data_IF_544367814973
#
_entry.id   IF_544367814973
#
_cell.length_a   1.000
_cell.length_b   1.000
_cell.length_c   1.000
_cell.angle_alpha   90.00
_cell.angle_beta   90.00
_cell.angle_gamma   90.00
#
_symmetry.space_group_name_H-M   'P 1'
#
loop_
_entity.id
_entity.type
_entity.pdbx_description
1 polymer ?
#
# COMPACT_ATOMS: atom_id res chain seq x y z
N UNK A 1 -0.10 -0.71 -27.70
CA UNK A 1 -1.35 -0.13 -26.99
C UNK A 1 -1.58 -0.88 -25.61
N UNK A 2 -1.71 -2.02 -25.38
CA UNK A 2 -1.83 -3.21 -24.37
C UNK A 2 -0.56 -3.08 -23.66
N UNK A 3 0.51 -3.15 -24.11
CA UNK A 3 1.46 -2.62 -23.19
C UNK A 3 1.71 -1.79 -22.53
N UNK A 4 1.27 -0.66 -22.99
CA UNK A 4 1.14 0.92 -22.18
C UNK A 4 0.44 0.94 -21.12
N UNK A 5 -0.83 -0.35 -21.38
CA UNK A 5 -1.86 -0.02 -21.02
C UNK A 5 -1.81 -1.37 -19.45
N UNK A 6 -0.90 -2.19 -19.58
CA UNK A 6 -0.59 -2.90 -18.47
C UNK A 6 1.03 -2.69 -17.90
N UNK A 7 1.38 -1.45 -18.43
CA UNK A 7 2.68 -0.79 -17.38
C UNK A 7 1.95 0.26 -16.48
N UNK A 8 0.88 0.92 -16.66
CA UNK A 8 0.03 1.80 -16.42
C UNK A 8 -0.82 1.02 -15.46
N UNK A 9 -1.00 -0.41 -15.30
CA UNK A 9 -1.84 -0.89 -13.96
C UNK A 9 -0.86 -1.38 -13.51
N UNK A 10 0.57 -1.70 -13.55
CA UNK A 10 1.11 -2.18 -12.48
C UNK A 10 1.64 -1.01 -11.68
N UNK A 11 2.26 0.02 -12.23
CA UNK A 11 2.56 1.21 -11.54
C UNK A 11 1.28 1.86 -10.66
N UNK A 12 -0.24 1.69 -10.92
CA UNK A 12 -1.38 2.19 -10.52
C UNK A 12 -1.53 1.47 -9.23
N UNK A 13 -0.84 -0.53 -9.53
CA UNK A 13 -1.16 -0.97 -8.32
C UNK A 13 0.06 -0.56 -7.50
N UNK A 14 1.63 -0.35 -8.15
CA UNK A 14 2.82 0.27 -7.13
C UNK A 14 2.03 1.29 -6.09
N UNK A 15 1.79 2.45 -6.96
CA UNK A 15 1.61 3.84 -6.55
C UNK A 15 0.23 3.97 -5.79
N UNK A 16 -0.56 2.84 -5.83
CA UNK A 16 -2.48 3.64 -5.40
C UNK A 16 -2.17 3.45 -4.05
N UNK A 17 -3.28 3.55 -3.24
CA UNK A 17 -3.45 3.44 -1.79
C UNK A 17 -3.07 2.52 -1.30
N UNK A 18 -2.49 1.88 0.08
CA UNK A 18 -1.60 0.57 -0.11
C UNK A 18 -1.63 0.96 1.52
N UNK A 19 -1.79 -0.32 1.98
CA UNK A 19 -1.09 -0.77 3.97
C UNK A 19 0.23 -0.76 3.33
N UNK A 20 1.39 -0.34 4.31
CA UNK A 20 2.76 -0.70 3.95
C UNK A 20 3.20 -1.25 5.25
N UNK A 21 4.42 -2.22 5.30
CA UNK A 21 4.27 -2.80 6.28
C UNK A 21 5.98 -2.67 6.26
N UNK A 22 6.91 -2.15 7.15
CA UNK A 22 7.92 -2.54 6.52
C UNK A 22 8.85 -2.88 7.93
N UNK A 23 9.90 -3.82 7.34
CA UNK A 23 10.77 -4.67 7.99
C UNK A 23 12.42 -4.47 7.91
N UNK A 24 13.27 -4.76 9.06
CA UNK A 24 14.81 -4.75 8.85
C UNK A 24 15.26 -6.52 8.58
N UNK A 25 16.16 -6.68 7.88
CA UNK A 25 16.59 -8.26 7.72
C UNK A 25 17.69 -8.09 7.45
N UNK A 26 18.16 -9.27 7.81
CA UNK A 26 19.76 -9.66 7.02
C UNK A 26 19.99 -10.78 6.06
N UNK A 27 20.83 -10.35 5.00
CA UNK A 27 20.79 -11.08 3.69
C UNK A 27 22.07 -12.11 4.07
N UNK A 28 21.34 -13.17 3.76
CA UNK A 28 22.68 -14.49 4.03
C UNK A 28 23.88 -14.01 2.79
N UNK A 29 24.95 -14.10 3.56
CA UNK A 29 26.50 -13.89 2.85
C UNK A 29 26.40 -14.54 1.17
N UNK A 30 25.97 -15.82 1.43
CA UNK A 30 26.04 -16.07 -0.27
C UNK A 30 24.93 -15.60 -1.27
N UNK A 31 23.75 -15.61 -0.53
CA UNK A 31 22.69 -14.44 -1.73
C UNK A 31 23.42 -13.06 -1.73
N UNK A 32 23.98 -12.24 -0.57
CA UNK A 32 24.58 -11.02 -1.13
C UNK A 32 25.36 -11.17 -1.97
N UNK A 33 26.27 -12.17 -2.47
CA UNK A 33 27.48 -12.10 -2.89
C UNK A 33 26.15 -12.31 -4.66
N UNK A 34 24.85 -12.78 -4.89
CA UNK A 34 24.49 -12.89 -5.47
C UNK A 34 23.72 -11.73 -5.98
N UNK A 35 23.27 -10.95 -5.28
CA UNK A 35 22.53 -9.39 -5.20
C UNK A 35 23.46 -8.55 -5.51
N UNK A 36 25.08 -9.29 -5.86
CA UNK A 36 25.37 -8.36 -6.14
C UNK A 36 25.69 -6.83 -7.44
N UNK A 37 25.30 -7.62 -8.00
CA UNK A 37 24.62 -7.31 -9.57
C UNK A 37 24.30 -7.52 -10.04
N UNK A 38 23.60 -6.99 -11.19
CA UNK A 38 22.35 -6.81 -12.32
C UNK A 38 22.20 -8.61 -12.53
N UNK A 39 23.45 -9.05 -13.37
CA UNK A 39 23.33 -9.78 -14.07
C UNK A 39 23.02 -11.47 -13.19
N UNK A 40 23.68 -11.50 -11.79
CA UNK A 40 23.38 -12.50 -10.68
C UNK A 40 21.79 -12.55 -10.50
N UNK A 41 21.18 -11.15 -9.82
CA UNK A 41 19.81 -10.83 -9.84
C UNK A 41 18.86 -11.64 -10.49
N UNK A 42 19.37 -11.06 -12.16
CA UNK A 42 18.76 -11.92 -12.85
C UNK A 42 18.99 -13.65 -12.65
N UNK A 43 19.72 -13.91 -13.02
CA UNK A 43 20.00 -15.29 -13.50
C UNK A 43 19.41 -16.12 -12.12
N UNK A 44 19.32 -15.75 -10.76
CA UNK A 44 18.81 -15.92 -9.80
C UNK A 44 17.66 -16.46 -9.68
N UNK A 45 17.07 -14.72 -9.63
CA UNK A 45 15.79 -14.43 -10.09
C UNK A 45 14.42 -15.50 -11.04
N UNK A 46 15.03 -14.95 -12.28
CA UNK A 46 14.45 -16.07 -13.55
C UNK A 46 14.15 -17.45 -12.95
N UNK A 47 14.86 -17.71 -12.22
CA UNK A 47 13.98 -19.25 -11.96
C UNK A 47 12.68 -19.47 -11.31
N UNK A 48 12.09 -18.49 -10.44
CA UNK A 48 11.46 -18.22 -9.77
C UNK A 48 9.69 -17.52 -9.98
N UNK A 49 10.29 -16.73 -11.34
CA UNK A 49 9.44 -15.99 -12.08
C UNK A 49 8.41 -17.56 -12.30
N UNK A 50 6.91 -16.92 -12.49
CA UNK A 50 6.28 -17.64 -12.82
C UNK A 50 5.77 -17.74 -14.61
N UNK A 51 5.87 -19.28 -14.90
CA UNK A 51 6.83 -19.37 -16.42
C UNK A 51 5.53 -19.27 -17.27
N UNK A 52 4.28 -18.85 -16.68
CA UNK A 52 2.72 -18.53 -17.43
C UNK A 52 2.63 -17.02 -17.14
N UNK A 53 3.64 -16.54 -16.65
CA UNK A 53 3.43 -15.23 -16.66
C UNK A 53 3.56 -14.39 -18.11
N UNK A 54 2.55 -13.55 -17.62
CA UNK A 54 3.30 -11.99 -19.10
C UNK A 54 4.03 -11.30 -18.92
N UNK A 55 4.86 -10.99 -17.45
CA UNK A 55 5.83 -10.35 -17.31
C UNK A 55 5.01 -8.80 -16.49
N UNK A 56 3.74 -8.90 -16.94
CA UNK A 56 2.61 -7.89 -16.02
C UNK A 56 1.48 -8.64 -14.96
N UNK A 57 0.74 -7.75 -14.64
CA UNK A 57 -0.10 -8.30 -13.40
C UNK A 57 -1.59 -8.42 -14.00
N UNK A 58 -1.75 -7.80 -14.65
CA UNK A 58 -2.74 -8.28 -16.14
C UNK A 58 -2.07 -9.50 -16.77
N UNK A 59 -3.59 -9.90 -17.34
CA UNK A 59 -3.21 -11.14 -17.97
C UNK A 59 -2.23 -12.30 -17.75
N UNK A 60 -1.52 -12.35 -17.07
CA UNK A 60 -1.58 -13.33 -16.21
C UNK A 60 -2.44 -14.21 -15.71
N UNK A 61 -2.26 -15.72 -15.83
CA UNK A 61 -3.02 -17.05 -15.18
C UNK A 61 -2.57 -16.96 -14.07
N UNK A 62 -4.00 -16.82 -13.22
CA UNK A 62 -3.34 -17.32 -11.72
C UNK A 62 -4.45 -18.02 -10.79
N UNK A 63 -3.83 -18.92 -9.89
CA UNK A 63 -4.61 -19.96 -9.01
C UNK A 63 -4.47 -19.08 -7.55
N UNK A 64 -4.81 -19.88 -6.42
CA UNK A 64 -4.78 -20.07 -5.33
C UNK A 64 -3.48 -19.59 -4.48
N UNK A 65 -2.46 -20.21 -5.70
CA UNK A 65 -1.05 -20.15 -5.36
C UNK A 65 -0.20 -18.94 -5.40
N UNK A 66 0.09 -18.55 -4.50
CA UNK A 66 1.34 -17.16 -4.98
C UNK A 66 2.67 -17.28 -5.84
N UNK A 67 1.89 -16.42 -6.59
CA UNK A 67 2.94 -16.46 -7.69
C UNK A 67 4.18 -15.07 -8.04
N UNK A 68 5.64 -15.06 -8.07
CA UNK A 68 5.94 -14.64 -8.62
C UNK A 68 6.20 -14.29 -10.02
N UNK A 69 5.40 -12.72 -10.20
CA UNK A 69 5.40 -12.43 -11.53
C UNK A 69 6.42 -12.08 -12.33
N UNK A 70 6.91 -10.89 -11.87
CA UNK A 70 8.30 -10.15 -12.22
C UNK A 70 8.88 -9.84 -11.07
N UNK A 71 10.29 -9.21 -11.86
CA UNK A 71 10.86 -7.73 -10.67
C UNK A 71 11.35 -6.89 -11.34
N UNK A 72 11.76 -6.05 -10.77
CA UNK A 72 12.28 -5.30 -11.34
C UNK A 72 13.56 -4.65 -10.90
N UNK A 73 14.61 -4.28 -10.90
CA UNK A 73 15.83 -3.60 -10.26
C UNK A 73 16.09 -2.08 -10.47
N UNK A 74 16.05 -1.20 -9.56
CA UNK A 74 16.44 0.18 -9.92
C UNK A 74 17.08 1.04 -8.83
N UNK A 75 17.66 2.24 -8.82
CA UNK A 75 18.72 2.59 -7.61
C UNK A 75 17.53 4.13 -7.41
N UNK A 76 17.40 4.03 -6.11
CA UNK A 76 16.95 5.41 -5.62
C UNK A 76 17.75 5.86 -4.49
N UNK A 77 18.31 7.56 -4.93
CA UNK A 77 19.32 7.99 -3.97
C UNK A 77 20.36 6.81 -3.89
N UNK A 78 21.18 6.55 -4.98
CA UNK A 78 22.32 6.03 -5.14
C UNK A 78 22.15 4.36 -4.71
N UNK A 79 21.08 4.08 -4.19
CA UNK A 79 20.80 2.93 -3.58
C UNK A 79 20.09 2.07 -4.21
N UNK A 80 20.41 0.44 -4.22
CA UNK A 80 19.65 -0.70 -5.42
C UNK A 80 18.41 -0.91 -4.65
N UNK A 81 17.23 -0.76 -5.29
CA UNK A 81 16.13 -1.27 -4.99
C UNK A 81 15.19 -2.53 -5.38
N UNK A 82 15.52 -3.20 -5.26
CA UNK A 82 14.93 -4.65 -5.98
C UNK A 82 13.40 -5.13 -5.24
N UNK A 83 12.19 -4.68 -6.79
CA UNK A 83 11.04 -4.50 -6.60
C UNK A 83 10.45 -6.16 -7.11
N UNK A 84 9.98 -6.81 -6.25
CA UNK A 84 9.51 -8.14 -6.78
C UNK A 84 7.66 -8.00 -6.67
N UNK A 85 7.15 -8.21 -7.67
CA UNK A 85 5.58 -8.20 -7.56
C UNK A 85 4.66 -9.82 -7.62
N UNK A 86 4.45 -10.23 -6.71
CA UNK A 86 3.77 -10.82 -6.16
C UNK A 86 2.16 -11.23 -6.49
N UNK A 87 1.30 -12.10 -7.09
CA UNK A 87 0.22 -11.93 -7.31
C UNK A 87 -0.35 -13.59 -7.09
N UNK A 88 -1.73 -13.88 -6.53
CA UNK A 88 -2.59 -14.96 -6.31
C UNK A 88 -4.22 -14.10 -6.47
N UNK A 89 -5.12 -15.37 -7.28
CA UNK A 89 -6.26 -15.38 -7.15
C UNK A 89 -6.72 -15.11 -5.68
N UNK A 90 -7.78 -14.69 -5.38
CA UNK A 90 -8.72 -14.78 -4.05
C UNK A 90 -10.35 -14.57 -4.61
N UNK A 91 -11.04 -15.16 -3.81
CA UNK A 91 -12.42 -14.30 -3.59
C UNK A 91 -12.59 -13.26 -2.92
N UNK A 92 -13.57 -12.10 -3.48
CA UNK A 92 -14.02 -11.07 -2.86
C UNK A 92 -15.80 -11.49 -2.83
N UNK A 93 -16.32 -11.29 -1.90
CA UNK A 93 -17.58 -10.92 -1.98
C UNK A 93 -17.81 -9.67 -1.42
N UNK A 94 -19.12 -8.75 -2.10
CA UNK A 94 -18.99 -7.63 -1.79
C UNK A 94 -20.56 -7.72 -0.78
N UNK A 95 -20.12 -6.93 0.04
CA UNK A 95 -21.12 -6.70 1.58
C UNK A 95 -22.65 -6.56 0.78
N UNK A 96 -22.89 -5.63 -0.01
CA UNK A 96 -24.23 -4.88 -0.37
C UNK A 96 -25.24 -6.44 -1.22
N UNK A 97 -24.37 -7.09 -1.92
CA UNK A 97 -25.43 -7.71 -2.74
C UNK A 97 -24.98 -9.25 -2.44
N UNK A 98 -23.91 -9.27 -2.16
CA UNK A 98 -23.44 -10.72 -1.48
C UNK A 98 -22.69 -11.78 -3.01
N UNK A 99 -22.40 -10.70 -4.10
CA UNK A 99 -21.58 -10.95 -5.63
C UNK A 99 -20.21 -11.59 -5.00
N UNK A 100 -20.00 -12.78 -5.25
CA UNK A 100 -19.00 -13.35 -5.75
C UNK A 100 -18.11 -12.50 -6.85
N UNK A 101 -16.69 -12.24 -6.15
CA UNK A 101 -15.68 -12.34 -7.67
C UNK A 101 -14.41 -12.69 -7.45
N UNK A 102 -13.73 -13.35 -8.15
CA UNK A 102 -12.73 -13.42 -8.55
C UNK A 102 -11.73 -12.64 -8.67
N UNK A 103 -10.78 -12.01 -7.83
CA UNK A 103 -10.40 -10.98 -8.47
C UNK A 103 -8.66 -11.56 -8.21
N UNK A 104 -7.93 -10.79 -8.50
CA UNK A 104 -5.95 -10.28 -8.11
C UNK A 104 -5.99 -9.90 -6.85
N UNK A 105 -4.88 -10.53 -5.95
CA UNK A 105 -4.20 -10.00 -4.89
C UNK A 105 -3.27 -9.70 -5.13
N UNK A 106 -2.34 -8.77 -5.74
CA UNK A 106 -1.04 -8.52 -6.05
C UNK A 106 -0.34 -7.66 -4.66
N UNK A 107 0.64 -8.17 -4.19
CA UNK A 107 1.56 -7.70 -2.84
C UNK A 107 2.73 -7.59 -3.85
N UNK A 108 3.58 -6.23 -3.34
CA UNK A 108 4.77 -5.62 -3.97
C UNK A 108 5.98 -5.56 -3.15
N UNK A 109 6.95 -6.29 -2.89
CA UNK A 109 8.07 -6.59 -1.89
C UNK A 109 9.00 -5.72 -2.33
N UNK A 110 9.41 -4.63 -2.01
CA UNK A 110 10.91 -3.44 -2.12
C UNK A 110 11.24 -3.81 -0.73
N UNK A 111 12.47 -4.45 -1.94
CA UNK A 111 14.00 -4.60 -1.08
C UNK A 111 14.88 -4.39 -0.94
N UNK A 112 15.38 -3.19 -0.39
CA UNK A 112 16.85 -1.97 -0.23
C UNK A 112 17.86 -2.92 0.32
N UNK A 113 18.39 -3.64 -0.81
CA UNK A 113 19.56 -4.70 -0.55
C UNK A 113 20.96 -3.88 0.05
N UNK A 114 21.05 -2.27 0.12
CA UNK A 114 22.17 -2.18 1.02
C UNK A 114 22.19 -1.48 1.75
N UNK A 115 20.59 -1.46 2.51
CA UNK A 115 20.43 -1.00 4.03
C UNK A 115 19.45 -2.19 5.00
N UNK A 116 19.43 -3.09 4.04
CA UNK A 116 19.00 -4.56 4.86
C UNK A 116 17.39 -4.20 5.16
N UNK A 117 16.29 -3.60 4.32
CA UNK A 117 15.38 -3.82 4.67
C UNK A 117 14.55 -3.82 3.88
N UNK A 118 12.91 -4.33 4.04
CA UNK A 118 12.10 -4.08 3.21
C UNK A 118 10.72 -3.55 3.76
N UNK A 119 10.41 -3.43 2.30
CA UNK A 119 8.87 -2.99 2.50
C UNK A 119 7.80 -3.61 1.70
N UNK A 120 6.87 -3.99 2.37
CA UNK A 120 5.54 -4.92 1.94
C UNK A 120 4.40 -3.75 1.47
N UNK A 121 3.78 -3.98 0.57
CA UNK A 121 2.72 -3.03 -0.04
C UNK A 121 1.49 -3.82 -0.84
N UNK A 122 0.37 -3.74 -0.10
CA UNK A 122 -0.88 -4.18 -0.71
C UNK A 122 -1.65 -3.65 -0.50
N UNK A 123 -3.11 -4.04 -1.25
CA UNK A 123 -4.31 -3.48 -0.91
C UNK A 123 -5.46 -4.06 0.40
N UNK A 124 -5.39 -3.90 1.53
CA UNK A 124 -6.13 -4.56 2.63
C UNK A 124 -7.87 -4.93 1.83
N UNK A 125 -8.18 -5.66 2.14
CA UNK A 125 -9.56 -5.86 1.87
C UNK A 125 -10.14 -6.99 2.62
N UNK A 126 -11.38 -6.58 3.32
CA UNK A 126 -12.52 -7.09 4.43
C UNK A 126 -13.24 -8.21 3.09
N UNK A 127 -13.50 -9.64 3.90
CA UNK A 127 -14.71 -10.65 3.34
C UNK A 127 -13.72 -11.25 1.91
N UNK A 128 -12.34 -11.75 2.20
CA UNK A 128 -11.92 -12.42 1.32
C UNK A 128 -12.10 -14.01 1.39
N UNK A 129 -12.10 -14.64 0.34
CA UNK A 129 -12.33 -15.93 0.98
C UNK A 129 -11.21 -16.55 -0.05
N UNK A 130 -10.91 -18.31 -0.04
CA UNK A 130 -9.93 -18.88 -0.98
C UNK A 130 -10.57 -18.87 -2.18
N UNK A 131 -9.62 -18.90 -3.07
CA UNK A 131 -9.72 -19.42 -4.89
C UNK A 131 -10.60 -20.40 -5.07
N UNK A 132 -11.70 -20.39 -5.99
CA UNK A 132 -12.42 -21.60 -5.89
C UNK A 132 -12.79 -21.71 -7.19
N UNK A 133 -12.31 -22.02 -8.47
CA UNK A 133 -12.54 -22.39 -10.08
C UNK A 133 -14.09 -22.99 -9.64
N UNK A 134 -14.59 -23.59 -8.62
CA UNK A 134 -15.02 -24.12 -9.84
C UNK A 134 -16.91 -24.03 -8.83
N UNK A 135 -16.50 -22.78 -7.88
CA UNK A 135 -17.54 -22.60 -6.86
C UNK A 135 -18.18 -21.03 -7.42
N UNK A 136 -19.10 -21.11 -8.16
CA UNK A 136 -20.09 -19.60 -8.30
C UNK A 136 -21.46 -19.72 -7.52
N UNK A 137 -21.19 -20.52 -6.08
CA UNK A 137 -21.97 -19.93 -5.07
C UNK A 137 -21.49 -19.49 -3.61
N UNK A 138 -22.23 -18.35 -3.26
CA UNK A 138 -21.38 -17.90 -2.73
C UNK A 138 -21.52 -18.50 -1.08
N UNK A 139 -22.18 -19.45 -0.76
CA UNK A 139 -22.00 -20.54 0.35
C UNK A 139 -21.14 -21.24 0.00
N UNK A 140 -20.96 -22.12 -1.15
CA UNK A 140 -19.62 -23.08 -0.74
C UNK A 140 -18.25 -21.91 -0.84
N UNK A 141 -18.28 -21.03 -0.59
CA UNK A 141 -16.98 -20.11 -0.41
C UNK A 141 -17.13 -19.72 0.82
N UNK A 142 -18.31 -19.65 1.60
CA UNK A 142 -17.97 -18.83 3.07
C UNK A 142 -17.81 -19.92 3.86
N UNK A 143 -17.27 -21.08 3.55
CA UNK A 143 -16.73 -22.12 4.39
C UNK A 143 -15.03 -21.32 4.56
N UNK A 144 -14.42 -21.16 3.38
CA UNK A 144 -13.02 -21.09 3.30
C UNK A 144 -12.69 -19.48 3.54
N UNK A 145 -13.03 -18.61 4.41
CA UNK A 145 -12.89 -17.19 4.82
C UNK A 145 -11.40 -17.33 5.14
N UNK A 146 -10.65 -16.06 4.04
CA UNK A 146 -9.59 -15.75 4.26
C UNK A 146 -9.41 -14.57 4.79
N UNK A 147 -7.98 -14.41 5.64
CA UNK A 147 -7.66 -13.46 6.64
C UNK A 147 -6.56 -12.47 5.27
N UNK A 148 -6.45 -11.40 5.20
CA UNK A 148 -6.01 -10.41 4.05
C UNK A 148 -4.16 -10.49 4.32
N UNK A 149 -4.22 -11.16 5.61
CA UNK A 149 -2.97 -10.94 6.01
C UNK A 149 -2.44 -12.68 5.56
N UNK A 150 -2.75 -13.47 5.16
CA UNK A 150 -2.13 -14.31 5.23
C UNK A 150 -2.06 -14.46 3.71
N UNK A 151 -2.33 -14.00 2.36
CA UNK A 151 -1.98 -13.79 1.01
C UNK A 151 -0.66 -13.09 0.96
N UNK A 152 -0.44 -11.93 2.15
CA UNK A 152 0.80 -11.25 2.61
C UNK A 152 1.60 -11.94 2.89
N UNK A 153 1.43 -12.95 3.92
CA UNK A 153 2.65 -13.67 4.55
C UNK A 153 3.40 -14.75 3.57
N UNK A 154 2.20 -15.41 3.04
CA UNK A 154 2.77 -16.29 2.24
C UNK A 154 3.64 -15.87 0.34
N UNK A 155 3.36 -14.26 0.22
CA UNK A 155 4.14 -13.94 -0.47
C UNK A 155 5.61 -13.47 0.35
N UNK A 156 5.26 -12.31 1.41
CA UNK A 156 6.73 -12.29 2.31
C UNK A 156 7.33 -13.54 2.25
N UNK A 157 6.95 -14.75 2.91
CA UNK A 157 7.50 -16.13 3.24
C UNK A 157 8.71 -16.63 2.08
N UNK A 158 7.67 -16.63 0.80
CA UNK A 158 8.53 -16.59 -0.36
C UNK A 158 9.76 -15.59 -1.09
N UNK A 159 9.10 -14.75 -0.87
CA UNK A 159 10.33 -13.57 -0.50
C UNK A 159 11.16 -13.82 -0.12
N UNK A 160 11.51 -13.99 1.11
CA UNK A 160 12.39 -14.56 2.34
C UNK A 160 13.46 -15.43 1.54
N UNK A 161 12.70 -16.52 1.27
CA UNK A 161 12.98 -17.87 0.67
C UNK A 161 14.18 -17.73 -0.57
N UNK A 162 13.34 -16.98 -1.53
CA UNK A 162 14.04 -16.53 -2.37
C UNK A 162 15.48 -15.79 -2.71
N UNK A 163 15.20 -14.67 -1.71
CA UNK A 163 16.43 -13.66 -1.51
C UNK A 163 16.98 -14.19 -0.23
N UNK A 164 17.03 -15.13 0.48
CA UNK A 164 17.79 -15.56 1.55
C UNK A 164 18.12 -14.86 2.47
N UNK A 165 16.75 -13.80 3.06
CA UNK A 165 16.53 -13.24 3.86
C UNK A 165 15.90 -13.64 5.12
N UNK A 166 16.68 -13.17 6.33
CA UNK A 166 15.70 -13.26 7.93
C UNK A 166 15.38 -11.91 8.08
N UNK A 167 14.24 -11.63 8.79
CA UNK A 167 14.01 -10.32 10.03
C UNK A 167 14.74 -10.20 11.19
N UNK A 168 15.05 -9.26 11.42
CA UNK A 168 15.56 -8.83 13.02
C UNK A 168 14.66 -8.65 13.38
N UNK A 169 14.51 -9.56 14.76
CA UNK A 169 13.76 -9.27 15.48
C UNK A 169 14.42 -8.10 16.71
N UNK A 170 14.20 -7.22 16.43
CA UNK A 170 14.87 -6.08 17.19
C UNK A 170 13.59 -4.74 17.28
N UNK A 171 12.86 -5.29 18.26
CA UNK A 171 11.61 -4.67 18.69
C UNK A 171 11.95 -3.11 19.26
N UNK A 172 12.54 -2.41 19.27
CA UNK A 172 13.31 -1.01 19.80
C UNK A 172 13.94 -0.40 18.42
N UNK A 173 14.20 -1.18 17.50
CA UNK A 173 14.08 -0.52 15.83
C UNK A 173 13.41 -0.70 15.81
N UNK A 174 12.75 -1.54 15.91
CA UNK A 174 10.77 -1.34 15.10
C UNK A 174 10.56 -0.38 15.53
N UNK A 175 10.25 -0.16 16.89
CA UNK A 175 9.41 0.52 18.10
C UNK A 175 10.30 2.63 17.00
N UNK A 176 11.60 2.29 17.35
CA UNK A 176 11.86 3.79 16.27
C UNK A 176 11.88 4.30 15.39
N UNK A 177 11.34 3.14 14.49
CA UNK A 177 11.54 3.29 13.06
C UNK A 177 10.00 3.91 12.94
N UNK A 178 9.26 2.97 13.12
CA UNK A 178 7.43 3.51 13.59
C UNK A 178 7.78 4.84 13.92
N UNK A 179 8.18 5.30 15.08
CA UNK A 179 7.79 6.82 15.08
C UNK A 179 8.72 7.46 14.57
N UNK A 180 10.11 7.41 13.93
CA UNK A 180 10.18 8.47 12.48
C UNK A 180 9.55 8.39 11.51
N UNK A 181 8.95 7.26 10.93
CA UNK A 181 7.96 7.21 9.97
C UNK A 181 6.60 8.05 10.32
N UNK A 182 6.00 7.71 11.59
CA UNK A 182 4.88 8.74 12.15
C UNK A 182 5.52 10.29 12.05
N UNK A 183 6.31 10.35 12.55
CA UNK A 183 7.09 11.75 12.39
C UNK A 183 7.04 12.32 10.70
N UNK A 184 7.64 11.26 10.18
CA UNK A 184 7.22 11.75 8.72
C UNK A 184 6.77 11.89 8.07
N UNK A 185 5.14 10.86 8.21
CA UNK A 185 3.89 10.89 7.83
C UNK A 185 3.03 12.74 8.56
N UNK A 186 3.37 12.67 9.67
CA UNK A 186 2.94 13.95 10.42
C UNK A 186 3.77 15.00 9.54
N UNK A 187 4.84 15.08 9.06
CA UNK A 187 5.37 16.54 8.52
C UNK A 187 4.96 16.87 7.46
N UNK A 188 4.19 15.50 6.44
CA UNK A 188 3.39 16.26 4.99
C UNK A 188 2.27 16.38 5.31
N UNK A 189 1.58 16.30 6.55
CA UNK A 189 0.10 16.20 7.03
C UNK A 189 -0.34 17.66 7.71
N UNK A 190 0.71 18.09 8.14
CA UNK A 190 0.96 19.41 8.99
C UNK A 190 1.42 21.03 8.39
N UNK A 191 0.25 21.33 8.15
CA UNK A 191 -0.16 22.75 7.12
C UNK A 191 1.38 23.72 7.55
N UNK A 192 2.19 23.98 6.44
CA UNK A 192 3.01 24.63 6.72
C UNK A 192 3.07 25.92 7.76
N UNK A 193 3.96 26.71 8.19
CA UNK A 193 3.93 27.62 8.90
C UNK A 193 3.11 28.94 8.23
N UNK A 194 3.92 28.69 7.13
CA UNK A 194 3.39 30.35 6.57
C UNK A 194 1.73 30.51 5.71
N UNK A 195 1.63 28.70 5.61
CA UNK A 195 -0.15 28.48 5.14
C UNK A 195 -0.86 28.72 6.12
N UNK A 196 -0.22 28.02 7.50
CA UNK A 196 -0.90 28.28 9.16
C UNK A 196 -1.29 29.59 9.44
N UNK A 197 -0.22 30.85 9.20
CA UNK A 197 -0.06 31.82 9.51
C UNK A 197 -1.48 32.79 9.12
N UNK A 198 -1.50 32.58 7.52
CA UNK A 198 -2.18 32.60 6.34
C UNK A 198 -4.04 32.31 6.64
N UNK A 199 -4.07 31.16 7.06
CA UNK A 199 -5.41 30.42 7.65
C UNK A 199 -6.23 31.00 8.81
N UNK A 200 -5.31 31.37 9.58
CA UNK A 200 -5.39 32.17 11.21
C UNK A 200 -5.75 33.93 10.90
N UNK A 201 -5.27 34.42 9.79
CA UNK A 201 -5.61 35.54 9.58
C UNK A 201 -6.84 35.42 8.94
N UNK A 202 -7.23 34.52 7.41
CA UNK A 202 -8.46 34.81 7.22
C UNK A 202 -9.60 34.39 8.37
N UNK A 203 -9.13 33.41 9.40
CA UNK A 203 -10.13 32.91 10.28
C UNK A 203 -10.38 33.94 10.95
N UNK A 204 -9.39 35.30 11.75
CA UNK A 204 -9.85 36.26 12.14
C UNK A 204 -10.91 36.91 11.21
N UNK A 205 -10.48 37.06 9.99
CA UNK A 205 -11.36 37.79 8.99
C UNK A 205 -13.06 37.44 9.25
N UNK A 206 -12.95 36.11 9.13
CA UNK A 206 -14.38 35.26 8.88
C UNK A 206 -14.92 35.47 10.01
N UNK A 207 -13.97 35.93 11.39
CA UNK A 207 -14.76 35.94 12.42
C UNK A 207 -15.46 37.28 12.88
N UNK A 208 -14.73 38.28 12.38
CA UNK A 208 -15.05 39.95 12.09
C UNK A 208 -16.24 39.88 11.22
N UNK A 209 -16.25 39.55 10.23
CA UNK A 209 -17.25 39.43 9.66
C UNK A 209 -18.61 38.89 9.91
N UNK A 210 -18.35 37.70 11.00
CA UNK A 210 -19.60 37.12 11.61
C UNK A 210 -20.33 38.13 12.28
N UNK A 211 -19.13 38.50 13.38
CA UNK A 211 -20.13 39.57 14.22
C UNK A 211 -20.58 41.04 13.87
N UNK A 212 -19.59 41.40 12.64
CA UNK A 212 -20.41 42.76 11.75
C UNK A 212 -21.51 41.81 11.28
N UNK A 213 -22.25 40.55 10.82
CA UNK A 213 -23.23 40.55 10.78
C UNK A 213 -24.39 40.71 11.71
N UNK A 214 -24.13 40.11 12.97
CA UNK A 214 -24.75 39.54 13.93
C UNK A 214 -25.21 40.73 14.65
N UNK A 215 -24.22 41.96 14.64
CA UNK A 215 -24.70 43.36 14.99
C UNK A 215 -25.83 44.02 14.22
N UNK A 216 -25.23 43.96 13.01
CA UNK A 216 -26.53 44.56 11.65
C UNK A 216 -27.94 43.74 11.77
N UNK A 217 -27.22 42.50 12.04
CA UNK A 217 -29.05 42.27 12.05
C UNK A 217 -29.86 41.58 13.17
N UNK A 218 -29.17 41.82 14.34
CA UNK A 218 -29.63 42.13 15.72
C UNK A 218 -30.29 40.29 16.21
N UNK A 219 -29.65 39.93 15.84
CA UNK A 219 -29.29 38.34 15.82
C UNK A 219 -29.09 38.16 17.40
N UNK A 220 -29.48 37.74 18.48
CA UNK A 220 -29.09 37.06 20.31
C UNK A 220 -28.20 36.11 19.73
N UNK A 221 -26.52 35.71 20.78
CA UNK A 221 -25.70 35.14 20.65
C UNK A 221 -25.78 33.49 21.09
N UNK A 222 -27.46 33.29 21.36
CA UNK A 222 -27.73 32.08 21.68
C UNK A 222 -28.60 31.42 20.40
N UNK A 223 -28.77 32.32 19.75
CA UNK A 223 -29.44 31.08 18.34
C UNK A 223 -28.24 30.97 17.30
N UNK A 224 -27.06 30.83 17.09
CA UNK A 224 -25.88 30.66 15.78
C UNK A 224 -25.31 29.84 16.38
N UNK A 225 -25.73 28.75 17.15
CA UNK A 225 -24.73 27.57 17.36
C UNK A 225 -25.11 26.66 15.80
N UNK A 226 -25.88 27.22 14.94
CA UNK A 226 -26.38 25.79 13.89
C UNK A 226 -25.46 26.54 12.54
N UNK A 227 -25.16 27.82 12.44
CA UNK A 227 -24.85 28.81 11.01
C UNK A 227 -23.34 28.70 11.09
N UNK A 228 -22.28 27.85 11.42
CA UNK A 228 -21.11 28.21 11.34
C UNK A 228 -20.42 27.71 10.01
N UNK A 229 -20.20 28.84 9.75
CA UNK A 229 -20.00 29.40 7.99
C UNK A 229 -18.38 28.84 8.14
N UNK A 230 -17.60 28.11 8.79
CA UNK A 230 -16.45 27.60 8.97
C UNK A 230 -16.55 25.87 8.31
N UNK A 231 -17.86 25.17 8.78
CA UNK A 231 -17.62 24.28 8.28
C UNK A 231 -17.71 23.65 6.52
N UNK A 232 -18.14 25.05 5.88
CA UNK A 232 -18.52 24.57 4.52
C UNK A 232 -17.05 24.83 3.58
N UNK A 233 -16.00 25.51 4.37
CA UNK A 233 -14.62 26.11 3.67
C UNK A 233 -13.63 24.85 4.06
N UNK A 234 -14.15 24.04 5.07
CA UNK A 234 -12.94 22.66 5.59
C UNK A 234 -12.91 21.33 4.04
N UNK A 235 -14.16 21.67 3.67
CA UNK A 235 -14.60 20.54 2.87
C UNK A 235 -14.14 20.57 1.38
N UNK A 236 -13.51 21.91 0.74
CA UNK A 236 -13.51 22.21 -0.07
C UNK A 236 -11.95 22.36 -0.58
N UNK A 237 -11.29 22.79 0.09
CA UNK A 237 -9.23 22.69 0.48
C UNK A 237 -8.99 21.18 0.60
#
# INVERSE_FOLDING_TARGET
NEQIFAEWVDKTVKEGIKEIVLYKCRIDNGISLILSNEEGIQKHLDKYVDKESTGYLINSQYDNQTKLIKYTSSTMRGKRVLTLYFCRMVTYIEKRNLNARNIEFPVIFDFFIDDGWYVVRYKSRSNLYEYNPESQSVYATMEQSLNAEKPVRDAVDYAKRILGITDVDDKEQAYNLKKKFYKLLKSFTETPPEIQTELDQYQTFITDIEQKIKELCGIPENQISGLSFSCSLRHKL
#
